data_IF_349628815830
#
_entry.id   IF_349628815830
#
_cell.length_a   1.000
_cell.length_b   1.000
_cell.length_c   1.000
_cell.angle_alpha   90.00
_cell.angle_beta   90.00
_cell.angle_gamma   90.00
#
_symmetry.space_group_name_H-M   'P 1'
#
loop_
_entity.id
_entity.type
_entity.pdbx_description
1 polymer ?
#
# COMPACT_ATOMS: atom_id res chain seq x y z
N UNK A 1 -8.41 17.91 -4.72
CA UNK A 1 -8.55 16.97 -6.01
C UNK A 1 -7.16 16.33 -6.56
N UNK A 2 -6.50 15.51 -6.25
CA UNK A 2 -5.07 15.32 -6.91
C UNK A 2 -5.65 14.50 -8.37
N UNK A 3 -5.09 15.10 -9.41
CA UNK A 3 -5.79 14.76 -10.96
C UNK A 3 -4.93 13.26 -10.71
N UNK A 4 -5.79 12.69 -11.59
CA UNK A 4 -4.73 11.05 -12.04
C UNK A 4 -3.16 11.25 -12.47
N UNK A 5 -2.43 11.46 -12.00
CA UNK A 5 -0.82 11.39 -12.57
C UNK A 5 -1.20 9.82 -12.82
N UNK A 6 -0.55 9.18 -13.84
CA UNK A 6 0.13 7.95 -14.18
C UNK A 6 1.48 7.93 -13.32
N UNK A 7 1.81 6.84 -13.13
CA UNK A 7 2.65 6.35 -12.18
C UNK A 7 3.74 6.62 -13.13
N UNK A 8 5.24 7.07 -13.45
CA UNK A 8 6.10 6.73 -14.12
C UNK A 8 6.94 5.51 -13.96
N UNK A 9 7.25 5.15 -12.37
CA UNK A 9 7.95 4.08 -11.83
C UNK A 9 6.79 3.03 -11.30
N UNK A 10 7.21 1.99 -11.16
CA UNK A 10 6.65 1.06 -10.35
C UNK A 10 8.47 0.18 -9.53
N UNK A 11 8.22 0.26 -8.06
CA UNK A 11 9.26 -0.10 -7.15
C UNK A 11 8.85 -1.27 -6.82
N UNK A 12 9.41 -2.78 -6.90
CA UNK A 12 8.81 -4.24 -6.19
C UNK A 12 10.03 -4.43 -5.04
N UNK A 13 9.68 -4.96 -4.19
CA UNK A 13 10.18 -5.32 -3.29
C UNK A 13 9.51 -6.51 -1.96
N UNK A 14 10.19 -7.20 -1.48
CA UNK A 14 10.02 -8.03 -0.62
C UNK A 14 9.31 -7.58 0.73
N UNK A 15 7.96 -8.65 0.71
CA UNK A 15 6.96 -8.28 1.51
C UNK A 15 7.04 -8.52 2.90
N UNK A 16 8.11 -9.84 3.49
CA UNK A 16 8.10 -9.78 4.64
C UNK A 16 9.21 -8.30 5.29
N UNK A 17 9.49 -8.02 4.95
CA UNK A 17 9.92 -6.33 5.32
C UNK A 17 9.19 -5.31 5.84
N UNK A 18 7.50 -5.60 5.65
CA UNK A 18 6.37 -4.92 6.33
C UNK A 18 5.55 -5.85 7.10
N UNK A 19 6.02 -7.15 7.27
CA UNK A 19 5.02 -8.00 7.95
C UNK A 19 4.83 -7.50 9.94
N UNK A 20 6.04 -6.80 10.47
CA UNK A 20 5.51 -6.47 11.91
C UNK A 20 4.84 -5.21 11.67
N UNK A 21 4.48 -4.25 10.83
CA UNK A 21 4.42 -2.86 10.41
C UNK A 21 2.56 -2.92 10.00
N UNK A 22 2.12 -4.49 10.38
CA UNK A 22 0.72 -4.96 9.62
C UNK A 22 -0.50 -4.04 10.44
N UNK A 23 -1.58 -3.42 9.89
CA UNK A 23 -2.87 -3.12 11.01
C UNK A 23 -3.90 -3.32 10.12
N UNK A 24 -4.53 -4.32 10.63
CA UNK A 24 -5.91 -4.38 10.31
C UNK A 24 -6.83 -3.82 11.62
N UNK A 25 -7.37 -2.73 10.24
CA UNK A 25 -8.46 -2.00 11.42
C UNK A 25 -9.55 -2.67 11.33
N UNK A 26 -10.37 -2.38 11.86
CA UNK A 26 -11.82 -2.19 12.44
C UNK A 26 -12.35 -1.44 10.80
N UNK A 27 -13.50 -2.27 10.66
CA UNK A 27 -14.60 -1.00 9.65
C UNK A 27 -15.00 0.64 10.24
N UNK A 28 -15.67 1.03 9.26
CA UNK A 28 -16.06 2.39 10.02
C UNK A 28 -15.23 2.95 10.77
N UNK A 29 -14.22 3.45 9.70
CA UNK A 29 -13.01 4.62 10.68
C UNK A 29 -13.18 3.78 12.21
N UNK A 30 -12.47 2.63 11.88
CA UNK A 30 -12.60 1.98 13.52
C UNK A 30 -13.44 1.82 14.62
N UNK A 31 -14.51 2.65 13.97
CA UNK A 31 -15.72 2.28 15.03
C UNK A 31 -16.68 1.15 15.09
N UNK A 32 -16.30 0.48 13.99
CA UNK A 32 -17.33 -0.97 14.05
C UNK A 32 -16.68 -2.07 14.90
N UNK A 33 -17.26 -3.09 15.23
CA UNK A 33 -16.50 -3.72 16.49
C UNK A 33 -15.94 -4.77 15.46
N UNK A 34 -16.21 -5.73 14.43
CA UNK A 34 -15.61 -6.15 13.54
C UNK A 34 -14.37 -5.84 12.61
N UNK A 35 -13.08 -6.57 12.26
CA UNK A 35 -12.43 -6.27 11.94
C UNK A 35 -12.39 -6.32 10.13
N UNK A 36 -12.20 -4.93 9.16
CA UNK A 36 -12.76 -5.21 7.94
C UNK A 36 -11.50 -4.84 7.00
N UNK A 37 -11.04 -6.20 6.39
CA UNK A 37 -9.83 -6.44 5.53
C UNK A 37 -9.95 -5.73 4.20
N UNK A 38 -11.14 -5.62 3.47
CA UNK A 38 -11.18 -5.00 2.29
C UNK A 38 -12.21 -3.83 2.05
N UNK A 39 -12.49 -3.07 3.13
CA UNK A 39 -13.59 -1.96 2.74
C UNK A 39 -14.74 -2.11 2.33
N UNK A 40 -15.01 -3.21 2.05
CA UNK A 40 -16.05 -3.69 1.47
C UNK A 40 -17.82 -2.88 1.82
N UNK A 41 -17.64 -3.04 3.46
CA UNK A 41 -19.35 -2.59 4.13
C UNK A 41 -19.42 -0.84 4.13
N UNK A 42 -17.93 0.01 3.90
CA UNK A 42 -18.29 1.22 4.10
C UNK A 42 -17.23 1.67 2.88
N UNK A 43 -17.44 1.77 1.54
CA UNK A 43 -16.72 1.85 0.18
C UNK A 43 -16.10 3.75 0.20
N UNK A 44 -15.94 4.10 1.48
CA UNK A 44 -15.77 5.87 1.45
C UNK A 44 -14.02 6.06 2.51
N UNK A 45 -13.61 6.99 1.58
CA UNK A 45 -11.98 6.92 1.36
C UNK A 45 -11.88 7.58 2.99
N UNK A 46 -10.79 6.89 3.88
CA UNK A 46 -10.23 7.75 4.95
C UNK A 46 -9.42 6.49 5.97
N UNK A 47 -9.42 6.85 7.30
CA UNK A 47 -8.77 5.93 8.18
C UNK A 47 -9.30 5.04 8.27
N UNK A 48 -9.57 3.67 8.42
CA UNK A 48 -10.19 2.48 8.38
C UNK A 48 -10.79 1.94 7.20
N UNK A 49 -10.74 2.65 6.09
CA UNK A 49 -10.43 1.98 4.95
C UNK A 49 -10.52 1.11 4.16
N UNK A 50 -9.88 0.16 4.97
CA UNK A 50 -9.57 -1.20 4.23
C UNK A 50 -7.85 -1.49 5.16
N UNK A 51 -7.33 -2.52 4.64
CA UNK A 51 -6.12 -3.43 5.41
C UNK A 51 -5.13 -2.30 5.37
N UNK A 52 -3.97 -1.65 5.76
CA UNK A 52 -2.86 -0.61 5.76
C UNK A 52 -1.89 -0.98 5.98
N UNK A 53 -0.39 -0.70 5.23
CA UNK A 53 0.84 -1.61 5.80
C UNK A 53 1.63 0.01 5.94
N UNK A 54 1.90 0.61 6.88
CA UNK A 54 2.55 1.96 7.01
C UNK A 54 3.81 1.36 7.74
N UNK A 55 4.89 1.55 7.32
CA UNK A 55 5.86 1.37 7.44
C UNK A 55 6.71 2.64 7.30
N UNK A 56 7.71 3.00 8.58
CA UNK A 56 8.53 3.90 9.43
C UNK A 56 10.15 3.66 8.52
N UNK A 57 10.13 2.40 8.43
CA UNK A 57 11.51 1.86 8.21
C UNK A 57 12.00 1.89 6.55
N UNK A 58 13.38 2.01 6.80
CA UNK A 58 13.51 2.34 5.11
C UNK A 58 13.65 0.48 4.22
N UNK A 59 12.25 0.41 3.23
CA UNK A 59 12.46 -0.66 2.43
C UNK A 59 13.56 -0.15 1.50
N UNK A 60 14.12 -1.78 1.22
CA UNK A 60 14.81 -2.47 0.29
C UNK A 60 14.21 -2.17 -0.94
N UNK A 61 14.30 -1.99 -2.10
CA UNK A 61 13.88 -1.88 -3.28
C UNK A 61 14.36 -3.21 -3.66
N UNK A 62 14.16 -3.89 -4.56
CA UNK A 62 14.07 -5.46 -5.74
C UNK A 62 14.93 -4.77 -7.23
N UNK A 63 13.40 -4.03 -7.35
CA UNK A 63 13.71 -3.62 -8.84
C UNK A 63 12.81 -2.67 -8.83
N UNK A 64 13.24 -1.71 -9.78
CA UNK A 64 12.44 -0.43 -10.38
C UNK A 64 12.46 -0.23 -11.60
N UNK A 65 10.88 -0.48 -12.15
CA UNK A 65 10.58 -0.53 -13.72
C UNK A 65 9.81 0.50 -13.77
N UNK A 66 10.05 1.19 -15.34
CA UNK A 66 10.08 2.72 -15.70
C UNK A 66 8.53 2.17 -16.69
N UNK A 67 7.13 2.49 -16.61
CA UNK A 67 6.22 2.53 -17.38
C UNK A 67 5.89 2.75 -19.05
N UNK A 68 6.53 3.76 -19.07
CA UNK A 68 6.94 4.55 -20.03
C UNK A 68 7.20 3.38 -21.32
N UNK A 69 8.91 3.50 -20.72
CA UNK A 69 9.59 2.71 -21.40
C UNK A 69 10.38 1.49 -21.59
N UNK A 70 9.97 0.79 -20.19
CA UNK A 70 10.28 0.03 -20.09
C UNK A 70 11.76 -0.31 -19.70
N UNK A 71 12.09 -0.02 -18.90
CA UNK A 71 13.31 0.32 -18.35
C UNK A 71 13.45 -0.90 -16.87
N UNK A 72 14.69 -1.69 -16.95
CA UNK A 72 14.47 -2.10 -15.33
C UNK A 72 16.12 -2.01 -14.88
N UNK A 73 16.01 -1.45 -13.47
CA UNK A 73 17.08 -1.07 -12.97
C UNK A 73 16.39 -2.48 -11.69
N UNK A 74 18.29 -3.20 -11.53
CA UNK A 74 17.75 -4.51 -10.89
C UNK A 74 18.99 -3.76 -9.84
N UNK A 75 18.27 -3.78 -8.42
CA UNK A 75 19.22 -3.44 -7.17
C UNK A 75 19.95 -5.39 -6.65
N UNK A 76 21.11 -4.76 -5.81
CA UNK A 76 21.92 -6.59 -5.17
C UNK A 76 21.46 -6.17 -3.93
#
# INVERSE_FOLDING_TARGET
>A
MQLPKKPTWVAEFDGNQILSDVRLPNGKYLTAEYKEVLCKSYPDLGDGGGSQFITNSPIKIKRLINLETGEVINFK
#
